data_IF_510812360458
#
_entry.id   IF_510812360458
#
_cell.length_a   1.000
_cell.length_b   1.000
_cell.length_c   1.000
_cell.angle_alpha   90.00
_cell.angle_beta   90.00
_cell.angle_gamma   90.00
#
_symmetry.space_group_name_H-M   'P 1'
#
loop_
_entity.id
_entity.type
_entity.pdbx_description
1 polymer ?
#
# COMPACT_ATOMS: atom_id res chain seq x y z
N UNK A 1 -0.54 -7.93 -12.99
CA UNK A 1 -0.77 -6.58 -12.16
C UNK A 1 -1.99 -6.32 -11.90
N UNK A 2 -2.62 -6.69 -10.76
CA UNK A 2 -3.87 -7.12 -10.28
C UNK A 2 -4.12 -6.24 -8.72
N UNK A 3 -2.66 -6.33 -8.32
CA UNK A 3 -2.71 -5.40 -6.47
C UNK A 3 -3.20 -4.13 -6.74
N UNK A 4 -2.91 -3.39 -7.74
CA UNK A 4 -3.58 -1.80 -8.36
C UNK A 4 -4.34 -1.49 -8.68
N UNK A 5 -5.03 -2.75 -8.89
CA UNK A 5 -6.24 -2.36 -9.21
C UNK A 5 -7.76 -2.65 -8.54
N UNK A 6 -7.56 -3.77 -7.83
CA UNK A 6 -7.98 -4.29 -6.64
C UNK A 6 -8.32 -2.75 -4.89
N UNK A 7 -7.01 -2.58 -4.84
CA UNK A 7 -6.99 -1.84 -3.24
C UNK A 7 -6.78 -0.19 -3.94
N UNK A 8 -7.91 0.73 -3.32
CA UNK A 8 -8.08 1.90 -3.75
C UNK A 8 -6.80 2.86 -3.37
N UNK A 9 -6.43 2.49 -1.94
CA UNK A 9 -4.92 3.20 -1.80
C UNK A 9 -4.08 3.18 -2.54
N UNK A 10 -4.04 1.80 -3.15
CA UNK A 10 -2.64 1.28 -4.03
C UNK A 10 -2.83 2.16 -5.20
N UNK A 11 -3.70 1.85 -5.68
CA UNK A 11 -4.59 3.34 -7.29
C UNK A 11 -3.89 4.72 -7.10
N UNK A 12 -4.52 5.33 -5.82
CA UNK A 12 -4.22 6.56 -5.78
C UNK A 12 -2.69 6.95 -5.53
N UNK A 13 -1.68 5.90 -5.11
CA UNK A 13 -0.43 6.28 -5.00
C UNK A 13 0.15 6.23 -6.28
N UNK A 14 -0.21 4.94 -7.05
CA UNK A 14 0.22 4.73 -8.83
C UNK A 14 -0.63 6.67 -8.73
N UNK A 15 -1.55 6.33 -9.12
CA UNK A 15 -1.45 8.15 -9.93
C UNK A 15 -1.28 9.16 -9.67
N UNK A 16 -0.90 9.13 -8.04
CA UNK A 16 -0.10 10.27 -7.96
C UNK A 16 1.47 10.48 -8.52
N UNK A 17 2.12 8.91 -8.63
CA UNK A 17 3.32 8.68 -8.82
C UNK A 17 3.29 9.07 -10.66
N UNK A 18 2.43 8.66 -11.43
CA UNK A 18 2.32 8.49 -12.56
C UNK A 18 1.94 9.96 -13.18
N UNK A 19 1.30 10.99 -12.58
CA UNK A 19 0.85 12.79 -12.87
C UNK A 19 2.13 13.05 -12.17
N UNK A 20 2.94 12.57 -11.58
CA UNK A 20 4.16 13.77 -11.69
C UNK A 20 5.25 13.14 -12.17
N UNK A 21 5.51 11.70 -12.52
CA UNK A 21 6.57 11.96 -13.32
C UNK A 21 6.47 11.52 -14.66
N UNK A 22 5.03 11.34 -15.09
CA UNK A 22 4.81 10.91 -16.69
C UNK A 22 4.91 9.78 -17.15
N UNK A 23 5.69 8.87 -15.97
CA UNK A 23 6.21 7.44 -16.55
C UNK A 23 5.58 5.80 -15.63
N UNK A 24 4.69 5.89 -16.43
CA UNK A 24 3.82 4.27 -16.00
C UNK A 24 4.56 3.37 -15.31
N UNK A 25 5.84 3.07 -15.77
CA UNK A 25 6.77 1.89 -14.82
C UNK A 25 6.91 2.27 -13.63
N UNK A 26 7.43 3.34 -13.25
CA UNK A 26 8.01 4.12 -11.93
C UNK A 26 6.53 3.95 -10.88
N UNK A 27 5.18 4.11 -11.36
CA UNK A 27 4.52 3.76 -10.80
C UNK A 27 4.40 2.47 -10.31
N UNK A 28 4.51 1.84 -11.12
CA UNK A 28 4.35 0.33 -11.21
C UNK A 28 5.08 -0.46 -9.94
N UNK A 29 6.50 0.10 -10.64
CA UNK A 29 7.80 -0.01 -9.32
C UNK A 29 7.39 0.11 -7.92
N UNK A 30 6.80 1.83 -7.50
CA UNK A 30 6.58 2.11 -6.31
C UNK A 30 5.48 0.79 -6.27
N UNK A 31 4.22 0.82 -6.39
CA UNK A 31 3.18 -0.04 -5.83
C UNK A 31 3.92 -1.85 -5.25
N UNK A 32 4.57 -2.12 -6.35
CA UNK A 32 5.52 -3.71 -5.94
C UNK A 32 6.30 -3.19 -5.09
N UNK A 33 7.06 -2.07 -4.46
CA UNK A 33 8.08 -2.21 -3.61
C UNK A 33 7.09 -2.12 -2.16
N UNK A 34 6.41 -1.17 -2.22
CA UNK A 34 5.27 -1.45 -1.22
C UNK A 34 4.60 -2.82 -0.55
N UNK A 35 4.03 -3.18 -1.64
CA UNK A 35 3.88 -4.44 -1.37
C UNK A 35 4.83 -5.55 -1.04
N UNK A 36 6.16 -5.70 -1.43
CA UNK A 36 7.10 -6.35 -0.74
C UNK A 36 7.46 -6.27 0.76
N UNK A 37 7.29 -5.14 0.81
CA UNK A 37 7.53 -4.43 2.05
C UNK A 37 6.90 -4.82 3.17
N UNK A 38 5.37 -4.67 3.25
CA UNK A 38 4.06 -5.49 3.72
C UNK A 38 4.55 -6.83 4.36
N UNK A 39 4.45 -7.53 2.49
CA UNK A 39 4.66 -8.65 2.85
C UNK A 39 5.72 -9.54 4.03
N UNK A 40 6.62 -8.39 3.80
CA UNK A 40 8.06 -9.06 4.46
C UNK A 40 8.46 -8.74 5.88
N UNK A 41 7.27 -7.69 6.11
CA UNK A 41 7.10 -6.83 7.67
C UNK A 41 5.95 -7.94 8.25
N UNK A 42 4.94 -8.83 7.83
CA UNK A 42 3.97 -10.01 7.99
C UNK A 42 4.38 -11.33 8.56
N UNK A 43 5.24 -11.69 7.49
CA UNK A 43 6.38 -12.60 7.68
C UNK A 43 7.38 -12.98 8.37
N UNK A 44 7.81 -11.61 8.88
CA UNK A 44 8.93 -11.39 9.76
C UNK A 44 8.37 -11.05 11.54
N UNK A 45 7.08 -10.80 11.24
CA UNK A 45 6.39 -10.86 12.75
C UNK A 45 5.26 -11.69 12.76
N UNK A 46 5.06 -13.22 11.51
CA UNK A 46 4.14 -13.93 11.86
C UNK A 46 2.70 -13.07 11.61
N UNK A 47 2.66 -12.34 11.91
CA UNK A 47 1.28 -11.85 11.59
C UNK A 47 0.47 -11.68 10.14
N UNK A 48 -0.98 -12.25 10.53
CA UNK A 48 -1.75 -11.96 9.71
C UNK A 48 -2.49 -10.92 9.00
N UNK A 49 -2.65 -10.95 7.66
CA UNK A 49 -2.61 -9.85 6.83
C UNK A 49 -4.19 -9.36 7.45
N UNK A 50 -4.15 -8.28 7.82
CA UNK A 50 -5.26 -7.20 8.16
C UNK A 50 -5.55 -6.08 7.02
N UNK A 51 -6.59 -5.81 6.13
CA UNK A 51 -6.86 -4.92 5.20
C UNK A 51 -6.97 -3.90 6.05
N UNK A 52 -7.82 -3.77 7.07
CA UNK A 52 -8.18 -2.69 7.80
C UNK A 52 -7.40 -2.25 9.13
N UNK A 53 -6.28 -2.64 9.12
CA UNK A 53 -5.15 -2.62 10.27
C UNK A 53 -4.91 -0.68 10.06
N UNK A 54 -4.79 -0.02 8.91
CA UNK A 54 -4.96 1.33 8.74
C UNK A 54 -5.69 2.08 9.58
N UNK A 55 -7.09 1.69 9.12
CA UNK A 55 -8.63 2.40 10.16
C UNK A 55 -8.75 1.94 11.46
N UNK A 56 -8.11 0.87 11.88
CA UNK A 56 -7.63 0.59 13.32
C UNK A 56 -6.38 1.57 14.14
N UNK A 57 -5.63 1.55 13.26
CA UNK A 57 -4.33 2.20 13.51
C UNK A 57 -5.10 4.00 13.56
N UNK A 58 -5.88 4.29 12.89
CA UNK A 58 -6.14 5.29 12.97
C UNK A 58 -7.49 5.77 13.89
N UNK A 59 -8.31 5.01 14.01
CA UNK A 59 -8.77 5.08 15.26
C UNK A 59 -8.21 5.07 16.53
N UNK A 60 -7.22 4.26 16.93
CA UNK A 60 -6.89 4.20 18.29
C UNK A 60 -6.05 5.55 18.58
N UNK A 61 -5.36 6.48 17.09
CA UNK A 61 -4.80 7.36 17.39
C UNK A 61 -6.16 9.08 17.46
N UNK A 62 -7.36 8.73 17.24
CA UNK A 62 -8.29 9.55 17.70
C UNK A 62 -8.52 9.29 19.04
N UNK A 63 -8.78 8.46 19.68
CA UNK A 63 -8.93 8.14 20.92
C UNK A 63 -7.90 8.25 21.80
N UNK A 64 -6.61 8.48 21.83
CA UNK A 64 -6.01 9.18 22.21
C UNK A 64 -5.50 10.65 22.82
#
# INVERSE_FOLDING_TARGET
LSAAVHDEHLKGLYKRIVDRTGIKKKGSVAVQRKLLVLIYHLFTRNEKYDPQYREKERLALQTA
#
